data_IF_535252176326
#
_entry.id   IF_535252176326
#
_cell.length_a   1.000
_cell.length_b   1.000
_cell.length_c   1.000
_cell.angle_alpha   90.00
_cell.angle_beta   90.00
_cell.angle_gamma   90.00
#
_symmetry.space_group_name_H-M   'P 1'
#
loop_
_entity.id
_entity.type
_entity.pdbx_description
1 polymer ?
#
# COMPACT_ATOMS: atom_id res chain seq x y z
N UNK A 1 6.78 0.60 -17.67
CA UNK A 1 6.76 1.16 -16.00
C UNK A 1 8.31 -0.23 -15.58
N UNK A 2 9.34 0.56 -15.30
CA UNK A 2 10.07 -0.50 -14.55
C UNK A 2 9.60 -1.13 -13.32
N UNK A 3 9.76 -1.92 -12.90
CA UNK A 3 9.79 -2.42 -11.28
C UNK A 3 10.59 -1.17 -10.39
N UNK A 4 11.20 -0.69 -10.54
CA UNK A 4 11.35 0.62 -9.81
C UNK A 4 10.84 1.64 -9.35
N UNK A 5 9.88 1.58 -10.64
CA UNK A 5 8.82 2.99 -10.83
C UNK A 5 7.63 2.25 -9.55
N UNK A 6 7.31 1.24 -9.87
CA UNK A 6 6.33 0.30 -8.69
C UNK A 6 6.87 0.62 -7.77
N UNK A 7 8.15 -0.08 -7.24
CA UNK A 7 8.41 0.08 -5.56
C UNK A 7 8.33 1.59 -5.07
N UNK A 8 9.09 2.76 -6.20
CA UNK A 8 8.53 4.28 -5.82
C UNK A 8 7.16 4.53 -5.48
N UNK A 9 6.71 4.19 -5.83
CA UNK A 9 5.14 4.32 -5.70
C UNK A 9 4.15 4.17 -4.36
N UNK A 10 4.81 2.25 -4.14
CA UNK A 10 4.57 2.42 -2.89
C UNK A 10 5.03 2.58 -1.50
N UNK A 11 5.86 3.55 -1.43
CA UNK A 11 6.22 4.54 -0.40
C UNK A 11 7.00 3.55 0.77
N UNK A 12 7.53 2.38 0.20
CA UNK A 12 7.39 1.09 1.53
C UNK A 12 8.31 1.73 2.81
N UNK A 13 8.78 2.78 3.16
CA UNK A 13 9.32 3.43 3.87
C UNK A 13 7.72 3.96 4.97
N UNK A 14 7.26 4.28 4.40
CA UNK A 14 5.84 5.27 5.03
C UNK A 14 5.23 3.84 5.35
N UNK A 15 4.82 3.00 4.37
CA UNK A 15 4.61 1.33 5.07
C UNK A 15 4.82 0.47 5.83
N UNK A 16 6.25 0.40 5.84
CA UNK A 16 6.65 -0.39 7.16
C UNK A 16 6.44 0.92 8.65
N UNK A 17 6.41 1.89 8.81
CA UNK A 17 6.10 2.46 10.35
C UNK A 17 4.40 2.00 9.86
N UNK A 18 3.84 2.00 9.28
CA UNK A 18 1.90 1.79 9.36
C UNK A 18 2.15 0.51 9.68
N UNK A 19 3.05 -0.63 9.38
CA UNK A 19 2.71 -2.01 9.64
C UNK A 19 3.44 -2.59 11.12
N UNK A 20 4.27 -1.15 10.98
CA UNK A 20 4.77 -1.50 12.65
C UNK A 20 3.71 -1.00 13.62
N UNK A 21 3.04 -0.06 13.44
CA UNK A 21 2.42 0.77 14.45
C UNK A 21 0.97 -0.90 14.49
N UNK A 22 0.54 -1.36 13.64
CA UNK A 22 -0.39 -2.40 13.57
C UNK A 22 0.28 -3.54 14.83
N UNK A 23 1.04 -4.40 14.05
CA UNK A 23 2.13 -4.84 15.24
C UNK A 23 1.90 -4.14 16.34
N UNK A 24 2.41 -3.60 16.48
CA UNK A 24 3.04 -2.81 18.21
C UNK A 24 0.98 -3.06 18.67
N UNK A 25 0.03 -2.40 18.03
CA UNK A 25 -1.14 -2.92 18.53
C UNK A 25 -1.71 -4.52 19.08
N UNK A 26 -1.59 -4.72 18.05
CA UNK A 26 -1.64 -6.72 18.53
C UNK A 26 -0.79 -7.11 19.53
N UNK A 27 0.46 -6.66 19.71
CA UNK A 27 1.21 -6.98 21.25
C UNK A 27 0.33 -6.60 21.89
N UNK A 28 0.02 -5.33 22.37
CA UNK A 28 -0.54 -4.98 23.57
C UNK A 28 -1.66 -5.41 23.65
N UNK A 29 -2.65 -6.28 22.78
CA UNK A 29 -3.76 -6.52 23.17
C UNK A 29 -3.89 -8.46 23.25
N UNK A 30 -3.26 -8.76 22.41
CA UNK A 30 -2.91 -10.70 22.25
C UNK A 30 -2.80 -11.11 23.89
N UNK A 31 -2.98 -12.21 23.71
CA UNK A 31 -3.23 -12.81 25.70
C UNK A 31 -2.12 -14.05 24.64
N UNK A 32 -2.34 -14.16 23.91
CA UNK A 32 -1.07 -15.25 23.50
C UNK A 32 -0.45 -14.62 21.85
N UNK A 33 0.67 -14.52 21.58
CA UNK A 33 1.47 -13.91 20.33
C UNK A 33 1.19 -15.07 19.49
N UNK A 34 1.30 -14.91 18.44
CA UNK A 34 1.53 -16.23 17.25
C UNK A 34 2.57 -15.39 15.94
N UNK A 35 3.47 -15.39 15.95
CA UNK A 35 4.55 -14.71 15.10
C UNK A 35 3.89 -14.87 14.11
N UNK A 36 3.54 -15.89 13.15
CA UNK A 36 2.70 -16.06 11.97
C UNK A 36 1.66 -14.99 11.59
N UNK A 37 0.88 -14.70 12.35
CA UNK A 37 -0.61 -13.98 12.45
C UNK A 37 0.26 -12.32 12.59
N UNK A 38 0.93 -12.28 13.32
CA UNK A 38 2.20 -10.99 13.03
C UNK A 38 2.57 -10.56 12.49
N UNK A 39 3.51 -11.41 11.26
CA UNK A 39 3.79 -11.50 10.36
C UNK A 39 2.49 -11.11 8.91
N UNK A 40 2.01 -11.68 9.04
CA UNK A 40 0.97 -11.69 7.88
C UNK A 40 0.34 -10.43 8.26
N UNK A 41 -0.45 -10.11 9.30
CA UNK A 41 -0.36 -8.64 9.98
C UNK A 41 0.17 -7.73 9.23
N UNK A 42 1.61 -7.75 9.55
CA UNK A 42 2.54 -6.40 8.56
C UNK A 42 2.71 -6.76 7.47
N UNK A 43 2.64 -7.77 6.58
CA UNK A 43 2.44 -7.71 4.76
C UNK A 43 0.68 -7.49 4.92
N UNK A 44 -0.44 -7.57 5.20
CA UNK A 44 -1.33 -6.45 4.99
C UNK A 44 -1.59 -5.51 4.83
N UNK A 45 -0.83 -4.85 5.82
CA UNK A 45 -0.74 -3.24 6.25
C UNK A 45 0.20 -3.05 5.03
N UNK A 46 1.02 -3.27 5.41
CA UNK A 46 2.09 -3.05 4.14
C UNK A 46 1.23 -3.19 2.52
N UNK A 47 0.72 -4.29 2.21
CA UNK A 47 -0.29 -4.08 0.68
C UNK A 47 -1.27 -2.88 0.83
N UNK A 48 -1.92 -2.80 2.19
CA UNK A 48 -2.95 -1.74 1.73
C UNK A 48 -2.45 -0.59 1.64
N UNK A 49 -1.20 -0.04 2.55
CA UNK A 49 -0.88 1.30 2.65
C UNK A 49 -0.18 1.32 1.04
N UNK A 50 0.87 0.53 0.55
CA UNK A 50 1.14 0.76 -0.57
C UNK A 50 0.07 0.80 -1.99
N UNK A 51 -1.26 0.25 -1.77
CA UNK A 51 -2.10 0.75 -2.46
C UNK A 51 -2.65 2.08 -2.64
N UNK A 52 -2.89 2.59 -1.00
CA UNK A 52 -3.59 3.70 -1.30
C UNK A 52 -2.64 4.64 -1.86
N UNK A 53 -0.88 4.41 -1.06
CA UNK A 53 -0.01 5.50 -1.89
C UNK A 53 0.19 5.17 -3.72
N UNK A 54 0.21 4.08 -3.82
CA UNK A 54 -0.33 4.30 -5.17
C UNK A 54 -1.53 4.53 -6.21
N UNK A 55 -2.28 4.60 -5.50
CA UNK A 55 -3.92 5.11 -6.21
C UNK A 55 -3.80 6.67 -6.17
N UNK A 56 -3.57 7.28 -4.53
CA UNK A 56 -3.18 8.53 -4.66
C UNK A 56 -2.31 9.30 -5.55
N UNK A 57 -0.75 8.80 -5.95
CA UNK A 57 -0.20 9.43 -7.16
C UNK A 57 -0.86 8.92 -8.15
N UNK A 58 -1.95 8.60 -8.29
CA UNK A 58 -2.41 8.10 -9.62
C UNK A 58 -3.73 9.10 -10.11
N UNK A 59 -4.29 9.35 -8.73
CA UNK A 59 -5.32 10.78 -8.62
C UNK A 59 -5.10 11.59 -8.95
N UNK A 60 -3.57 12.17 -8.15
CA UNK A 60 -3.09 13.65 -8.19
C UNK A 60 -2.78 13.92 -9.46
N UNK A 61 -2.24 13.04 -10.11
CA UNK A 61 -1.19 12.90 -11.31
C UNK A 61 -1.13 14.16 -12.15
N UNK A 62 -2.51 14.81 -12.66
CA UNK A 62 -2.41 16.14 -13.07
C UNK A 62 -2.25 17.57 -12.23
N UNK A 63 -2.36 17.55 -10.95
CA UNK A 63 -1.78 18.31 -10.03
C UNK A 63 -0.31 18.89 -10.14
N UNK A 64 0.13 16.94 -10.12
CA UNK A 64 1.21 17.18 -9.81
C UNK A 64 2.22 17.63 -10.53
N UNK A 65 1.69 17.31 -12.34
CA UNK A 65 2.56 18.25 -13.29
C UNK A 65 2.50 19.27 -13.22
N UNK A 66 1.50 19.97 -12.39
CA UNK A 66 1.56 21.69 -12.28
C UNK A 66 2.52 21.76 -10.92
N UNK A 67 3.05 21.13 -10.26
CA UNK A 67 3.73 21.26 -9.18
C UNK A 67 5.62 21.38 -9.28
N UNK A 68 6.12 22.53 -8.95
CA UNK A 68 7.59 22.42 -8.86
C UNK A 68 8.26 21.74 -8.56
N UNK A 69 7.47 20.86 -7.21
CA UNK A 69 8.36 20.12 -6.10
C UNK A 69 7.51 18.46 -6.30
N UNK A 70 6.72 18.72 -7.39
CA UNK A 70 6.10 16.59 -7.34
C UNK A 70 5.77 16.94 -8.96
N UNK A 71 6.27 17.52 -10.06
CA UNK A 71 6.35 17.36 -11.43
C UNK A 71 7.40 15.85 -11.89
N UNK A 72 8.39 15.69 -11.11
CA UNK A 72 9.35 14.30 -11.24
C UNK A 72 8.64 13.09 -10.94
N UNK A 73 7.63 13.41 -10.50
CA UNK A 73 7.02 11.55 -9.93
C UNK A 73 6.36 11.19 -11.08
N UNK A 74 6.82 9.89 -10.81
CA UNK A 74 7.01 8.38 -12.27
C UNK A 74 5.59 8.81 -12.55
N UNK A 75 4.65 9.05 -12.02
CA UNK A 75 3.10 9.18 -12.97
C UNK A 75 2.73 10.71 -13.82
N UNK A 76 3.48 11.70 -13.18
CA UNK A 76 2.98 12.88 -13.26
C UNK A 76 3.42 13.36 -14.74
N UNK A 77 4.41 13.01 -15.38
CA UNK A 77 5.57 12.62 -16.55
C UNK A 77 4.92 12.19 -17.57
N UNK A 78 4.22 10.83 -17.25
CA UNK A 78 3.33 9.52 -18.12
C UNK A 78 5.02 8.73 -18.32
N UNK A 79 5.87 9.23 -17.51
CA UNK A 79 7.02 7.92 -17.87
C UNK A 79 6.59 6.57 -16.99
N UNK A 80 5.74 6.50 -16.78
CA UNK A 80 5.16 4.73 -16.08
C UNK A 80 4.27 4.20 -16.99
N UNK A 81 3.48 4.44 -18.04
CA UNK A 81 3.40 4.21 -19.17
C UNK A 81 1.66 4.28 -18.34
N UNK A 82 0.09 3.21 -19.55
CA UNK A 82 -0.95 3.53 -19.03
C UNK A 82 -1.79 4.08 -17.64
N UNK A 83 -2.18 4.92 -17.78
CA UNK A 83 -2.77 4.95 -16.42
C UNK A 83 -3.67 4.44 -15.77
N UNK A 84 -4.49 3.32 -16.62
CA UNK A 84 -5.25 2.04 -16.25
C UNK A 84 -4.41 0.86 -15.22
N UNK A 85 -2.80 0.44 -16.23
CA UNK A 85 -1.88 -0.65 -15.49
C UNK A 85 -1.48 0.17 -14.38
N UNK A 86 -1.20 1.26 -14.01
CA UNK A 86 -1.08 1.66 -12.26
C UNK A 86 -2.54 1.39 -11.50
N UNK A 87 -3.68 2.19 -11.94
CA UNK A 87 -4.64 1.46 -11.34
C UNK A 87 -4.95 0.06 -11.07
N UNK A 88 -4.73 -0.98 -11.64
CA UNK A 88 -5.34 -2.21 -12.26
C UNK A 88 -3.67 -2.74 -10.93
N UNK A 89 -2.67 -2.06 -10.83
CA UNK A 89 -1.89 -2.53 -9.98
C UNK A 89 -2.50 -2.31 -8.43
N UNK A 90 -2.84 -1.39 -7.89
CA UNK A 90 -2.96 -0.57 -7.02
C UNK A 90 -4.48 -1.04 -6.01
N UNK A 91 -5.27 -1.45 -7.77
CA UNK A 91 -6.43 -2.53 -6.99
C UNK A 91 -5.89 -4.00 -7.03
N UNK A 92 -5.03 -4.32 -7.51
CA UNK A 92 -4.47 -5.85 -7.61
C UNK A 92 -4.28 -5.80 -5.89
N UNK A 93 -3.38 -4.40 -5.78
CA UNK A 93 -2.25 -4.49 -4.11
C UNK A 93 -3.83 -4.43 -3.13
N UNK A 94 -4.69 -3.80 -3.47
CA UNK A 94 -6.06 -3.74 -2.41
C UNK A 94 -6.64 -4.79 -2.05
N UNK A 95 -6.95 -5.89 -3.31
CA UNK A 95 -7.78 -6.71 -3.30
C UNK A 95 -6.98 -8.43 -2.55
N UNK A 96 -5.54 -8.22 -2.60
CA UNK A 96 -4.71 -9.23 -2.13
C UNK A 96 -4.62 -9.15 -0.65
N UNK A 97 -4.42 -7.52 -0.07
CA UNK A 97 -4.52 -7.36 1.01
C UNK A 97 -5.73 -7.88 1.76
N UNK A 98 -6.60 -7.22 1.17
CA UNK A 98 -8.32 -7.78 1.73
C UNK A 98 -8.69 -8.69 1.88
N UNK A 99 -7.91 -10.05 0.83
CA UNK A 99 -7.94 -11.34 0.88
C UNK A 99 -7.08 -12.07 1.88
N UNK A 100 -6.31 -11.32 1.94
CA UNK A 100 -5.21 -12.16 3.32
C UNK A 100 -5.76 -11.86 4.42
N UNK A 101 -6.41 -10.23 5.21
CA UNK A 101 -6.80 -9.86 5.79
C UNK A 101 -8.00 -10.71 6.44
N UNK A 102 -9.04 -11.09 5.56
CA UNK A 102 -10.19 -11.80 6.06
C UNK A 102 -10.04 -13.05 6.05
N UNK A 103 -9.28 -13.86 5.17
CA UNK A 103 -8.69 -15.30 5.38
C UNK A 103 -7.88 -15.26 6.98
N UNK A 104 -6.86 -14.80 7.02
CA UNK A 104 -6.42 -15.05 8.52
C UNK A 104 -6.54 -14.48 9.71
N UNK A 105 -7.65 -13.26 9.85
CA UNK A 105 -7.73 -12.40 10.67
C UNK A 105 -9.89 -12.70 10.45
N UNK A 106 -10.33 -11.51 10.42
CA UNK A 106 -11.64 -11.53 10.09
C UNK A 106 -12.30 -10.32 9.07
N UNK A 107 -13.24 -9.98 9.08
CA UNK A 107 -13.89 -9.06 7.90
C UNK A 107 -13.83 -8.30 8.75
N UNK A 108 -13.82 -7.60 10.23
CA UNK A 108 -13.65 -6.95 10.61
C UNK A 108 -12.46 -5.92 10.68
N UNK A 109 -11.27 -6.63 10.29
CA UNK A 109 -9.69 -6.47 10.19
C UNK A 109 -9.44 -6.05 9.00
N UNK A 110 -10.53 -6.52 8.14
CA UNK A 110 -10.31 -6.32 6.57
C UNK A 110 -10.91 -5.37 6.58
N UNK A 111 -11.49 -4.25 6.68
CA UNK A 111 -12.53 -3.27 6.21
C UNK A 111 -11.78 -1.90 6.79
N UNK A 112 -11.07 -2.27 7.82
CA UNK A 112 -10.33 -1.33 8.69
C UNK A 112 -9.29 -1.06 7.89
#
# INVERSE_FOLDING_TARGET
>A
MTLRHYIELMKLRIGVVIALTAVIGYLAVARDVDAVHMVLLAVAMLLGSSSSSVFNHFYDRDIDRRMKRTSKRPLANDMGGSGLGVLFFAATLLVVGLVLAMGVFNGVVALH
#
